data_IF_670610572382
#
_entry.id   IF_670610572382
#
_cell.length_a   1.000
_cell.length_b   1.000
_cell.length_c   1.000
_cell.angle_alpha   90.00
_cell.angle_beta   90.00
_cell.angle_gamma   90.00
#
_symmetry.space_group_name_H-M   'P 1'
#
loop_
_entity.id
_entity.type
_entity.pdbx_description
1 polymer ?
#
# COMPACT_ATOMS: atom_id res chain seq x y z
N UNK A 1 -4.94 -0.33 -1.65
CA UNK A 1 -3.99 0.62 -2.21
C UNK A 1 -2.99 -0.05 -2.69
N UNK A 2 -2.34 0.05 -3.69
CA UNK A 2 -0.71 -0.71 -3.70
C UNK A 2 0.15 0.31 -3.76
N UNK A 3 1.35 0.24 -2.90
CA UNK A 3 2.92 1.23 -3.16
C UNK A 3 3.87 0.13 -3.30
N UNK A 4 4.44 0.83 -4.16
CA UNK A 4 5.65 0.27 -5.02
C UNK A 4 6.64 1.06 -5.90
N UNK A 5 7.88 0.30 -5.85
CA UNK A 5 9.09 1.07 -6.27
C UNK A 5 9.18 0.17 -7.54
N UNK A 6 10.03 1.55 -8.43
CA UNK A 6 9.86 1.33 -9.73
C UNK A 6 11.50 0.96 -10.24
N UNK A 7 11.96 1.55 -8.95
CA UNK A 7 13.90 1.27 -9.55
C UNK A 7 14.51 0.11 -8.49
N UNK A 8 15.45 -0.26 -9.34
CA UNK A 8 16.45 -1.01 -8.52
C UNK A 8 17.03 -0.57 -6.99
N UNK A 9 16.77 0.63 -7.05
CA UNK A 9 17.87 1.40 -5.48
C UNK A 9 17.49 0.82 -4.45
N UNK A 10 18.49 0.02 -3.71
CA UNK A 10 18.70 -0.68 -2.38
C UNK A 10 18.08 0.26 -1.48
N UNK A 11 18.36 1.51 -1.83
CA UNK A 11 18.46 2.27 0.17
C UNK A 11 17.17 4.05 0.00
N UNK A 12 17.66 4.44 -1.47
CA UNK A 12 16.81 5.29 -2.10
C UNK A 12 15.49 4.63 -2.06
N UNK A 13 15.06 4.32 -2.64
CA UNK A 13 13.46 3.52 -2.98
C UNK A 13 12.85 3.13 -1.91
N UNK A 14 13.29 2.43 -0.80
CA UNK A 14 12.47 2.10 0.31
C UNK A 14 12.09 3.63 1.22
N UNK A 15 13.30 4.24 1.15
CA UNK A 15 13.11 5.78 1.74
C UNK A 15 11.97 6.37 1.24
N UNK A 16 12.14 6.65 0.35
CA UNK A 16 11.04 7.64 -1.09
C UNK A 16 9.76 6.87 -0.65
N UNK A 17 9.30 5.46 -0.41
CA UNK A 17 8.23 4.64 -0.19
C UNK A 17 7.64 4.95 1.00
N UNK A 18 8.72 4.94 1.90
CA UNK A 18 8.03 4.90 3.50
C UNK A 18 7.51 6.15 3.93
N UNK A 19 8.33 7.60 2.57
CA UNK A 19 7.22 8.89 3.36
C UNK A 19 6.42 8.92 2.34
N UNK A 20 5.93 8.42 1.33
CA UNK A 20 4.25 7.93 0.59
C UNK A 20 3.69 7.54 1.36
N UNK A 21 3.76 6.25 2.11
CA UNK A 21 2.91 5.51 2.80
C UNK A 21 2.78 6.03 4.30
N UNK A 22 4.00 7.06 4.93
CA UNK A 22 3.45 8.05 6.02
C UNK A 22 2.07 8.72 5.50
N UNK A 23 2.78 9.86 4.70
CA UNK A 23 2.00 10.58 3.81
C UNK A 23 0.22 9.84 3.96
N UNK A 24 0.20 9.42 3.18
CA UNK A 24 -1.16 8.38 3.09
C UNK A 24 -1.93 7.75 4.18
N UNK A 25 -0.90 7.40 5.18
CA UNK A 25 -1.80 7.07 6.41
C UNK A 25 -1.92 8.57 7.55
N UNK A 26 -1.59 9.55 7.22
CA UNK A 26 -1.39 10.39 7.79
C UNK A 26 -2.98 11.24 7.44
N UNK A 27 -2.74 11.36 6.06
CA UNK A 27 -4.17 11.77 4.98
C UNK A 27 -5.50 10.87 5.56
N UNK A 28 -5.00 9.75 5.62
CA UNK A 28 -6.30 8.30 5.62
C UNK A 28 -7.04 9.43 7.08
N UNK A 29 -6.15 9.39 8.11
CA UNK A 29 -6.22 9.61 9.79
C UNK A 29 -7.28 10.81 9.72
N UNK A 30 -6.76 11.62 9.20
CA UNK A 30 -7.33 13.38 8.50
C UNK A 30 -8.96 12.94 8.22
N UNK A 31 -8.78 12.30 7.29
CA UNK A 31 -10.22 11.69 6.43
C UNK A 31 -11.01 10.63 7.14
N UNK A 32 -10.83 10.16 8.31
CA UNK A 32 -11.61 8.94 8.77
C UNK A 32 -11.47 7.96 7.89
N UNK A 33 -10.72 7.72 7.47
CA UNK A 33 -10.45 6.39 6.75
C UNK A 33 -9.75 5.35 7.14
N UNK A 34 -10.56 4.32 8.10
CA UNK A 34 -9.33 3.42 8.51
C UNK A 34 -8.84 2.01 7.79
N UNK A 35 -7.37 2.15 8.37
CA UNK A 35 -7.02 0.82 7.40
C UNK A 35 -5.48 0.65 8.36
N UNK A 36 -4.89 -0.23 7.23
CA UNK A 36 -3.45 -0.32 7.97
C UNK A 36 -2.73 -1.15 6.46
N UNK A 37 -1.37 -0.70 6.61
CA UNK A 37 -0.85 -1.18 5.78
C UNK A 37 -0.17 -2.45 6.19
N UNK A 38 -0.03 -3.48 5.15
CA UNK A 38 0.33 -5.20 4.83
C UNK A 38 1.04 -5.48 4.08
N UNK A 39 1.89 -6.47 3.93
CA UNK A 39 2.84 -7.01 3.49
C UNK A 39 1.79 -8.22 2.98
N UNK A 40 1.36 -8.30 1.04
CA UNK A 40 0.59 -9.03 0.68
C UNK A 40 1.67 -10.39 0.07
N UNK A 41 1.11 -11.30 0.01
CA UNK A 41 1.80 -12.08 -0.76
C UNK A 41 1.10 -11.74 -2.39
N UNK A 42 2.40 -12.85 -3.27
CA UNK A 42 1.63 -12.42 -4.87
C UNK A 42 0.16 -13.16 -5.32
N UNK A 43 -0.47 -13.98 -4.31
CA UNK A 43 -1.45 -14.45 -4.79
C UNK A 43 -2.89 -13.86 -3.98
N UNK A 44 -2.69 -13.54 -2.49
CA UNK A 44 -3.21 -12.13 -1.46
C UNK A 44 -3.51 -10.68 -2.66
N UNK A 45 -2.43 -10.82 -3.36
CA UNK A 45 -2.73 -9.21 -4.36
C UNK A 45 -3.36 -9.96 -5.64
N UNK A 46 -3.33 -10.61 -5.75
CA UNK A 46 -4.35 -11.16 -7.26
C UNK A 46 -3.28 -11.05 -8.48
N UNK A 47 -2.23 -10.88 -7.85
CA UNK A 47 -1.44 -10.04 -9.15
C UNK A 47 -0.50 -11.47 -9.88
N UNK A 48 -1.11 -12.48 -10.82
CA UNK A 48 -0.15 -13.53 -11.88
C UNK A 48 1.23 -12.72 -13.03
N UNK A 49 2.00 -13.26 -12.61
CA UNK A 49 3.04 -12.81 -13.24
C UNK A 49 3.48 -11.46 -13.91
N UNK A 50 3.73 -11.11 -12.11
CA UNK A 50 4.40 -9.53 -12.28
C UNK A 50 6.08 -9.40 -12.77
N UNK A 51 6.24 -8.54 -13.47
CA UNK A 51 6.92 -7.93 -13.96
C UNK A 51 8.30 -7.95 -13.05
N UNK A 52 9.54 -8.08 -13.47
CA UNK A 52 10.88 -7.99 -11.98
C UNK A 52 10.95 -6.20 -11.53
N UNK A 53 9.94 -5.28 -12.40
CA UNK A 53 9.68 -4.39 -11.82
C UNK A 53 8.60 -3.54 -12.49
N UNK A 54 7.32 -3.28 -11.44
CA UNK A 54 7.70 -2.82 -10.72
C UNK A 54 7.78 -3.46 -9.54
N UNK A 55 8.61 -3.40 -8.19
CA UNK A 55 8.66 -4.71 -7.04
C UNK A 55 7.38 -3.89 -6.17
N UNK A 56 6.29 -4.51 -5.50
CA UNK A 56 5.31 -3.71 -4.41
C UNK A 56 6.00 -4.31 -3.36
N UNK A 57 5.51 -3.47 -2.68
CA UNK A 57 6.75 -3.91 -0.86
C UNK A 57 5.40 -3.82 -0.44
N UNK A 58 4.34 -2.82 -0.57
CA UNK A 58 3.01 -3.44 0.43
C UNK A 58 1.76 -2.35 0.09
N UNK A 59 0.66 -3.08 0.96
CA UNK A 59 -0.84 -2.47 0.27
C UNK A 59 -1.50 -1.40 1.48
N UNK A 60 -1.85 -0.96 1.28
CA UNK A 60 -2.87 -0.65 2.62
C UNK A 60 -3.94 -1.38 1.87
N UNK A 61 -4.59 -1.82 3.48
CA UNK A 61 -5.73 -2.38 3.70
C UNK A 61 -6.73 -1.62 4.20
N UNK A 62 -8.08 -1.00 3.40
CA UNK A 62 -9.00 -0.21 4.25
C UNK A 62 -10.06 -1.28 4.80
N UNK A 63 -10.58 -0.72 6.12
CA UNK A 63 -11.36 -1.51 6.68
C UNK A 63 -12.96 -1.08 5.40
N UNK A 64 -13.74 -1.74 4.79
CA UNK A 64 -14.84 -1.74 4.38
C UNK A 64 -15.88 -1.10 6.11
N UNK A 65 -15.92 0.12 5.62
CA UNK A 65 -17.26 0.90 6.71
C UNK A 65 -18.51 0.09 6.31
N UNK A 66 -18.65 -0.39 7.67
CA UNK A 66 -20.30 -1.62 7.68
C UNK A 66 -21.18 -0.12 6.86
N UNK A 67 -21.43 -0.13 5.47
CA UNK A 67 -22.54 0.55 4.64
C UNK A 67 -23.26 0.32 5.97
N UNK A 68 -23.90 1.68 6.94
CA UNK A 68 -24.94 1.47 7.65
C UNK A 68 -26.54 1.50 7.47
N UNK A 69 -26.99 0.17 7.95
CA UNK A 69 -27.92 -0.15 7.31
C UNK A 69 -29.03 0.72 7.59
N UNK A 70 -29.42 1.98 7.06
CA UNK A 70 -30.66 2.74 6.85
C UNK A 70 -31.97 2.23 6.46
#
# INVERSE_FOLDING_TARGET
MDFFTTTASRFYAPVALGIWCANWETGCEALGIPGRFQVLTPEERGVRDAPDLPRYHVSWIGRATDAVAA
#
